data_IF_459561017227
#
_entry.id   IF_459561017227
#
_cell.length_a   1.000
_cell.length_b   1.000
_cell.length_c   1.000
_cell.angle_alpha   90.00
_cell.angle_beta   90.00
_cell.angle_gamma   90.00
#
_symmetry.space_group_name_H-M   'P 1'
#
loop_
_entity.id
_entity.type
_entity.pdbx_description
1 polymer ?
#
# COMPACT_ATOMS: atom_id res chain seq x y z
N UNK A 1 -0.90 1.79 -38.67
CA UNK A 1 -0.59 1.33 -37.70
C UNK A 1 -0.88 1.89 -36.46
N UNK A 2 -1.62 0.95 -35.48
CA UNK A 2 -2.13 2.07 -34.42
C UNK A 2 -0.81 2.28 -33.75
N UNK A 3 -0.87 3.58 -32.99
CA UNK A 3 0.19 3.81 -31.71
C UNK A 3 -0.29 3.37 -30.58
N UNK A 4 0.73 3.42 -29.90
CA UNK A 4 0.10 3.31 -28.33
C UNK A 4 0.73 4.48 -27.65
N UNK A 5 -0.22 4.51 -26.49
CA UNK A 5 -0.02 5.10 -25.34
C UNK A 5 0.41 4.39 -24.10
N UNK A 6 1.41 4.13 -23.73
CA UNK A 6 2.45 3.68 -22.69
C UNK A 6 1.97 4.59 -21.43
N UNK A 7 1.30 3.97 -20.17
CA UNK A 7 0.94 4.90 -19.22
C UNK A 7 2.45 4.06 -18.07
N UNK A 8 2.78 4.43 -17.28
CA UNK A 8 3.92 3.90 -16.29
C UNK A 8 3.00 5.22 -15.17
N UNK A 9 3.69 4.77 -14.20
CA UNK A 9 3.09 5.36 -12.52
C UNK A 9 3.00 4.36 -11.60
N UNK A 10 2.31 5.24 -10.49
CA UNK A 10 2.00 4.31 -9.16
C UNK A 10 0.65 3.55 -9.37
N UNK A 11 0.53 3.17 -7.87
CA UNK A 11 -0.96 3.05 -7.53
C UNK A 11 -2.65 3.89 -7.94
N UNK A 12 -2.06 5.00 -8.09
CA UNK A 12 -2.96 5.70 -9.24
C UNK A 12 -3.50 5.85 -10.09
N UNK A 13 -2.51 5.04 -10.80
CA UNK A 13 -2.05 4.21 -12.47
C UNK A 13 -2.36 2.91 -12.84
N UNK A 14 -2.35 2.20 -11.82
CA UNK A 14 -1.91 0.68 -11.83
C UNK A 14 -3.87 0.16 -11.70
N UNK A 15 -3.57 -0.83 -12.80
CA UNK A 15 -5.01 -2.11 -12.23
C UNK A 15 -5.03 -3.12 -10.90
N UNK A 16 -6.03 -2.84 -10.24
CA UNK A 16 -6.46 -3.94 -9.65
C UNK A 16 -6.99 -5.21 -9.33
N UNK A 17 -7.34 -5.77 -8.63
CA UNK A 17 -8.25 -7.26 -8.32
C UNK A 17 -8.57 -7.33 -7.15
N UNK A 18 -8.56 -6.25 -6.52
CA UNK A 18 -9.35 -6.10 -5.10
C UNK A 18 -10.54 -6.31 -4.62
N UNK A 19 -11.12 -7.23 -3.84
CA UNK A 19 -12.71 -7.89 -3.29
C UNK A 19 -13.02 -6.61 -2.07
N UNK A 20 -12.49 -5.36 -2.40
CA UNK A 20 -13.45 -4.47 -1.41
C UNK A 20 -14.70 -4.19 -2.14
N UNK A 21 -15.58 -3.42 -1.08
CA UNK A 21 -16.84 -3.03 -1.71
C UNK A 21 -17.06 -1.85 -2.99
N UNK A 22 -16.17 -1.27 -3.02
CA UNK A 22 -15.43 -0.53 -3.67
C UNK A 22 -14.38 -0.49 -4.28
N UNK A 23 -13.80 -1.46 -5.17
CA UNK A 23 -12.56 -1.91 -5.94
C UNK A 23 -11.97 -0.59 -6.11
N UNK A 24 -10.50 -1.00 -5.46
CA UNK A 24 -9.70 0.37 -5.84
C UNK A 24 -9.36 0.14 -7.93
N UNK A 25 -8.94 1.37 -8.48
CA UNK A 25 -9.13 1.49 -9.97
C UNK A 25 -8.04 2.53 -9.65
N UNK A 26 -6.79 2.37 -10.53
CA UNK A 26 -6.16 3.54 -11.51
C UNK A 26 -6.73 4.05 -12.65
N UNK A 27 -6.41 5.78 -13.03
CA UNK A 27 -7.05 6.11 -14.12
C UNK A 27 -6.61 5.80 -15.25
N UNK A 28 -5.11 5.37 -15.16
CA UNK A 28 -4.97 4.95 -16.80
C UNK A 28 -5.30 3.27 -16.80
N UNK A 29 -6.38 3.12 -16.06
CA UNK A 29 -7.24 1.66 -16.51
C UNK A 29 -8.48 2.35 -17.59
N UNK A 30 -8.54 3.58 -17.40
CA UNK A 30 -9.77 4.52 -17.98
C UNK A 30 -9.52 5.16 -19.21
N UNK A 31 -8.32 5.41 -19.23
CA UNK A 31 -7.70 6.02 -20.43
C UNK A 31 -8.27 5.91 -22.05
N UNK A 32 -8.53 4.38 -22.45
CA UNK A 32 -8.37 3.87 -23.98
C UNK A 32 -10.60 4.24 -23.83
N UNK A 33 -11.26 4.71 -22.85
CA UNK A 33 -12.77 5.03 -23.06
C UNK A 33 -12.76 6.78 -23.68
N UNK A 34 -11.69 7.10 -23.52
CA UNK A 34 -11.88 8.58 -24.68
C UNK A 34 -10.63 8.76 -25.25
N UNK A 35 -10.37 7.71 -25.93
CA UNK A 35 -9.53 7.57 -26.94
C UNK A 35 -9.94 6.81 -28.31
N UNK A 36 -9.73 6.79 -29.61
CA UNK A 36 -10.04 5.75 -30.52
C UNK A 36 -9.01 4.99 -30.45
N UNK A 37 -9.85 3.96 -31.96
CA UNK A 37 -8.47 2.55 -31.87
C UNK A 37 -7.28 2.89 -32.69
N UNK A 38 -7.14 4.18 -32.97
CA UNK A 38 -6.11 4.45 -33.41
C UNK A 38 -4.83 4.42 -32.42
N UNK A 39 -5.50 4.94 -31.44
CA UNK A 39 -4.24 5.02 -30.36
C UNK A 39 -4.09 3.26 -28.90
N UNK A 40 -3.73 3.15 -28.52
CA UNK A 40 -4.27 2.09 -27.78
C UNK A 40 -3.03 1.62 -26.22
N UNK A 41 -4.17 1.56 -25.34
CA UNK A 41 -3.57 1.88 -24.02
C UNK A 41 -2.69 0.85 -23.43
N UNK A 42 -1.36 1.11 -23.09
CA UNK A 42 -0.50 -0.29 -22.64
C UNK A 42 -0.13 0.66 -20.98
N UNK A 43 -1.29 0.28 -20.20
CA UNK A 43 -1.29 0.59 -18.89
C UNK A 43 -0.39 -0.28 -18.61
N UNK A 44 1.09 -0.49 -17.87
CA UNK A 44 1.72 -1.05 -17.40
C UNK A 44 2.13 -0.27 -16.06
N UNK A 45 1.70 0.51 -15.45
CA UNK A 45 1.80 1.05 -13.84
C UNK A 45 1.41 0.24 -12.56
N UNK A 46 2.79 0.51 -12.08
CA UNK A 46 2.21 -0.97 -10.62
C UNK A 46 2.02 -0.04 -9.46
N UNK A 47 1.63 -0.78 -8.26
CA UNK A 47 1.03 -0.19 -6.90
C UNK A 47 2.65 -0.63 -6.46
N UNK A 48 2.45 0.87 -5.78
CA UNK A 48 3.51 1.32 -4.96
C UNK A 48 5.04 1.13 -5.30
N UNK A 49 5.23 1.64 -6.96
CA UNK A 49 6.04 1.81 -7.26
C UNK A 49 6.84 3.57 -7.26
N UNK A 50 7.84 3.53 -7.07
CA UNK A 50 8.03 5.36 -7.30
C UNK A 50 8.95 5.35 -8.60
N UNK A 51 9.43 6.45 -9.04
CA UNK A 51 9.94 6.91 -10.28
C UNK A 51 11.49 6.35 -10.35
N UNK A 52 12.23 5.94 -9.30
CA UNK A 52 13.43 5.14 -8.87
C UNK A 52 13.27 3.72 -8.69
N UNK A 53 12.18 3.17 -8.09
CA UNK A 53 11.95 1.25 -7.58
C UNK A 53 11.25 0.92 -9.18
N UNK A 54 10.08 1.75 -10.01
CA UNK A 54 9.71 1.01 -10.60
C UNK A 54 11.32 0.20 -11.98
N UNK A 55 12.09 0.85 -11.70
CA UNK A 55 13.56 0.87 -12.51
C UNK A 55 13.90 -0.58 -12.95
N UNK A 56 13.12 -1.75 -11.36
CA UNK A 56 13.87 -2.73 -11.60
C UNK A 56 13.20 -3.95 -11.63
N UNK A 57 11.37 -3.62 -12.41
CA UNK A 57 10.42 -4.31 -12.59
C UNK A 57 10.91 -4.97 -13.80
N UNK A 58 10.18 -5.97 -14.44
CA UNK A 58 10.08 -6.72 -15.45
C UNK A 58 8.95 -5.37 -17.04
N UNK A 59 8.22 -4.87 -16.11
CA UNK A 59 7.29 -4.02 -16.79
C UNK A 59 8.48 -3.06 -17.42
N UNK A 60 9.31 -2.33 -16.88
CA UNK A 60 10.33 -1.66 -17.32
C UNK A 60 11.36 -1.53 -18.58
N UNK A 61 11.73 -3.32 -18.51
CA UNK A 61 11.95 -3.90 -19.86
C UNK A 61 10.89 -3.78 -21.06
N UNK A 62 9.78 -3.85 -20.22
CA UNK A 62 8.85 -3.97 -21.63
C UNK A 62 8.61 -2.65 -22.33
N UNK A 63 8.65 -1.88 -21.40
CA UNK A 63 8.23 -0.63 -21.90
C UNK A 63 9.56 0.05 -22.88
N UNK A 64 10.72 0.02 -22.15
CA UNK A 64 11.89 0.11 -23.02
C UNK A 64 12.21 -0.33 -24.20
N UNK A 65 11.46 -1.67 -24.65
CA UNK A 65 11.76 -2.42 -25.52
C UNK A 65 10.26 -2.30 -26.55
N UNK A 66 9.39 -1.84 -25.96
CA UNK A 66 8.35 -1.91 -26.92
C UNK A 66 7.76 -0.29 -27.42
N UNK A 67 8.55 0.92 -26.51
CA UNK A 67 8.16 2.14 -27.80
C UNK A 67 8.90 2.13 -29.01
N UNK A 68 8.40 2.62 -29.52
CA UNK A 68 8.27 3.25 -31.11
C UNK A 68 8.04 4.77 -31.13
N UNK A 69 8.77 4.97 -32.71
CA UNK A 69 8.50 5.98 -32.95
C UNK A 69 7.32 6.61 -33.16
N UNK A 70 6.66 8.09 -33.05
CA UNK A 70 5.59 8.27 -32.87
C UNK A 70 4.32 7.46 -31.59
N UNK A 71 4.93 6.75 -30.68
CA UNK A 71 4.24 6.71 -29.88
C UNK A 71 4.13 7.84 -28.69
N UNK A 72 3.68 7.85 -27.53
CA UNK A 72 2.93 8.36 -26.17
C UNK A 72 3.47 7.57 -25.30
N UNK A 73 4.05 8.42 -24.13
CA UNK A 73 4.63 7.84 -22.71
C UNK A 73 4.19 8.96 -21.57
N UNK A 74 2.60 8.51 -21.09
CA UNK A 74 2.21 8.94 -19.61
C UNK A 74 2.96 8.43 -18.46
N UNK A 75 3.46 9.74 -17.99
CA UNK A 75 4.50 9.45 -16.14
C UNK A 75 3.90 9.99 -15.55
N UNK A 76 3.24 9.06 -14.28
CA UNK A 76 2.90 9.59 -13.15
C UNK A 76 2.98 9.03 -12.58
N UNK A 77 4.08 9.90 -11.50
CA UNK A 77 5.24 9.14 -10.29
C UNK A 77 4.75 10.63 -9.00
N UNK A 78 5.13 10.25 -8.13
CA UNK A 78 5.00 11.32 -6.81
C UNK A 78 4.99 10.41 -5.41
N UNK A 79 3.76 9.67 -5.19
CA UNK A 79 3.25 9.23 -4.10
C UNK A 79 4.05 8.25 -3.02
N UNK A 80 5.01 7.46 -3.95
CA UNK A 80 5.99 6.37 -3.19
C UNK A 80 7.26 7.09 -3.26
N UNK A 81 7.63 8.16 -4.39
CA UNK A 81 8.90 8.86 -4.32
C UNK A 81 8.84 10.07 -3.52
N UNK A 82 8.46 10.02 -2.36
CA UNK A 82 8.06 10.37 -1.13
C UNK A 82 8.20 9.87 -0.02
N UNK A 83 8.06 9.12 0.32
CA UNK A 83 8.48 7.63 1.17
C UNK A 83 9.86 8.06 1.26
N UNK A 84 10.22 7.98 2.62
CA UNK A 84 11.16 7.70 3.60
C UNK A 84 11.77 5.83 3.05
N UNK A 85 11.94 5.66 2.25
CA UNK A 85 12.58 4.21 2.03
C UNK A 85 13.59 4.58 0.78
N UNK A 86 14.75 4.04 1.47
CA UNK A 86 15.88 4.30 0.20
C UNK A 86 15.80 3.91 -1.02
N UNK A 87 15.33 2.68 -1.43
CA UNK A 87 14.84 2.00 -2.53
C UNK A 87 13.60 2.92 -3.54
N UNK A 88 13.11 3.69 -2.98
CA UNK A 88 12.10 4.60 -3.54
C UNK A 88 11.77 5.89 -3.72
N UNK A 89 12.86 6.41 -2.45
CA UNK A 89 13.03 7.59 -2.29
C UNK A 89 13.51 8.71 -3.63
N UNK A 90 12.84 9.69 -3.72
CA UNK A 90 14.48 10.69 -4.28
C UNK A 90 14.14 12.22 -4.04
N UNK A 91 14.82 13.56 -4.36
CA UNK A 91 14.63 13.88 -3.59
C UNK A 91 13.64 15.10 -4.33
N UNK A 92 12.43 15.78 -3.38
CA UNK A 92 11.22 16.51 -4.23
C UNK A 92 11.76 17.87 -4.57
N UNK A 93 13.19 18.63 -3.83
CA UNK A 93 13.88 19.62 -4.13
C UNK A 93 15.13 19.30 -5.60
N UNK A 94 15.17 19.91 -6.58
CA UNK A 94 16.23 20.08 -6.87
C UNK A 94 15.92 19.90 -8.90
N UNK A 95 17.16 20.15 -9.70
CA UNK A 95 16.90 19.87 -11.23
C UNK A 95 17.21 18.55 -11.54
N UNK A 96 17.26 18.09 -12.60
CA UNK A 96 17.01 17.47 -13.67
C UNK A 96 18.57 16.98 -13.76
N UNK A 97 19.45 17.72 -13.12
CA UNK A 97 20.87 17.61 -13.81
C UNK A 97 21.62 17.18 -12.49
N UNK A 98 21.34 17.19 -11.29
CA UNK A 98 21.44 16.75 -9.99
C UNK A 98 21.06 15.23 -9.60
N UNK A 99 21.84 14.12 -9.70
CA UNK A 99 21.71 12.74 -9.38
C UNK A 99 21.16 12.65 -7.84
N UNK A 100 19.90 11.91 -7.95
CA UNK A 100 18.81 11.77 -6.69
C UNK A 100 17.69 12.87 -6.94
N UNK A 101 17.66 13.50 -7.29
CA UNK A 101 16.53 14.32 -7.45
C UNK A 101 15.04 13.70 -7.93
N UNK A 102 13.91 13.87 -7.95
CA UNK A 102 12.78 13.16 -8.10
C UNK A 102 12.91 13.62 -9.77
N UNK A 103 13.18 15.24 -9.74
CA UNK A 103 13.75 15.60 -11.70
C UNK A 103 14.86 14.93 -12.67
N UNK A 104 15.39 14.56 -11.49
CA UNK A 104 16.82 13.82 -12.28
C UNK A 104 15.79 12.52 -12.75
N UNK A 105 15.52 11.73 -11.83
CA UNK A 105 14.59 10.12 -11.88
C UNK A 105 13.81 10.20 -13.09
N UNK A 106 12.96 10.67 -13.24
CA UNK A 106 12.08 11.47 -14.46
C UNK A 106 12.62 11.81 -15.38
N UNK A 107 13.45 12.15 -15.63
CA UNK A 107 14.53 12.58 -16.69
C UNK A 107 14.92 11.52 -17.26
N UNK A 108 16.12 10.67 -16.72
CA UNK A 108 17.10 9.95 -16.83
C UNK A 108 16.26 8.36 -17.03
N UNK A 109 15.23 7.83 -16.63
CA UNK A 109 15.01 6.96 -16.44
C UNK A 109 13.92 7.01 -17.72
N UNK A 110 13.01 8.02 -17.85
CA UNK A 110 12.12 8.16 -18.47
C UNK A 110 11.86 8.72 -20.23
N UNK A 111 12.31 9.76 -19.56
CA UNK A 111 11.86 10.77 -20.75
C UNK A 111 13.06 11.20 -21.74
N UNK A 112 14.39 10.95 -21.47
CA UNK A 112 15.59 10.39 -22.26
C UNK A 112 15.01 9.22 -23.07
N UNK A 113 14.61 8.22 -22.06
CA UNK A 113 14.34 6.56 -22.76
C UNK A 113 13.29 6.88 -23.96
N UNK A 114 12.44 7.65 -23.43
CA UNK A 114 10.79 8.27 -24.79
C UNK A 114 11.71 8.79 -26.13
N UNK A 115 12.41 9.91 -25.63
CA UNK A 115 13.27 10.76 -26.70
C UNK A 115 14.33 9.50 -27.49
N UNK A 116 14.95 8.88 -26.97
CA UNK A 116 15.88 8.15 -27.72
C UNK A 116 15.10 7.23 -28.75
N UNK A 117 13.94 6.36 -28.17
CA UNK A 117 12.60 5.63 -29.23
C UNK A 117 11.80 6.30 -30.00
N UNK A 118 12.33 7.97 -29.96
CA UNK A 118 11.56 8.92 -30.44
C UNK A 118 9.60 8.77 -30.24
N UNK A 119 9.35 8.47 -29.03
CA UNK A 119 8.35 8.29 -28.19
C UNK A 119 7.96 10.06 -27.41
N UNK A 120 6.75 10.59 -27.69
CA UNK A 120 6.57 11.58 -27.11
C UNK A 120 6.13 11.54 -25.55
N UNK A 121 6.82 12.02 -24.44
CA UNK A 121 6.52 11.99 -22.90
C UNK A 121 5.93 13.21 -22.87
N UNK A 122 4.70 12.73 -22.00
CA UNK A 122 3.87 13.59 -21.21
C UNK A 122 3.39 13.55 -19.72
N UNK A 123 4.24 14.53 -18.97
CA UNK A 123 4.10 14.48 -17.66
C UNK A 123 2.72 15.07 -17.34
N UNK A 124 2.82 13.83 -15.86
CA UNK A 124 1.46 14.26 -14.98
C UNK A 124 2.08 14.25 -13.47
N UNK A 125 1.54 15.40 -12.45
CA UNK A 125 1.58 15.12 -11.58
C UNK A 125 1.31 14.27 -10.93
N UNK A 126 1.04 14.29 -9.79
CA UNK A 126 0.32 12.83 -8.89
C UNK A 126 -1.18 13.86 -8.30
N UNK A 127 -2.05 13.01 -8.39
CA UNK A 127 -3.81 13.18 -7.89
C UNK A 127 -3.24 13.50 -6.10
N UNK A 128 -4.27 14.53 -5.48
CA UNK A 128 -3.76 14.63 -4.39
C UNK A 128 -4.83 13.32 -3.43
N UNK A 129 -4.40 13.22 -2.35
CA UNK A 129 -4.93 12.50 -1.10
C UNK A 129 -6.27 13.14 -1.00
N UNK A 130 -7.15 12.55 -0.58
CA UNK A 130 -8.36 13.24 -0.04
C UNK A 130 -8.44 13.01 1.23
N UNK A 131 -8.59 14.71 1.63
CA UNK A 131 -8.81 15.34 3.01
C UNK A 131 -10.29 14.84 3.65
N UNK A 132 -10.05 14.37 4.49
CA UNK A 132 -11.20 13.64 5.49
C UNK A 132 -12.26 15.08 5.95
N UNK A 133 -11.36 16.08 6.11
CA UNK A 133 -12.15 17.17 6.94
C UNK A 133 -11.79 18.11 6.00
N UNK A 134 -11.52 17.84 4.49
CA UNK A 134 -11.58 19.10 3.85
C UNK A 134 -10.66 20.44 4.12
N UNK A 135 -9.24 19.65 4.98
CA UNK A 135 -8.33 20.93 4.95
C UNK A 135 -6.78 20.32 4.03
N UNK A 136 -6.37 21.06 3.52
CA UNK A 136 -5.24 20.09 2.66
C UNK A 136 -4.58 21.00 3.52
N UNK A 137 -2.74 20.09 3.71
CA UNK A 137 -1.70 20.10 4.38
C UNK A 137 -0.66 18.94 3.32
N UNK A 138 0.56 19.30 3.77
CA UNK A 138 2.18 18.71 3.70
C UNK A 138 1.87 17.73 2.44
N UNK A 139 1.88 16.28 2.60
CA UNK A 139 1.34 15.09 2.22
C UNK A 139 0.32 14.89 1.15
N UNK A 140 -0.84 15.40 1.60
CA UNK A 140 -2.11 15.78 0.84
C UNK A 140 -1.98 16.17 -0.45
N UNK A 141 -0.97 17.36 -1.01
CA UNK A 141 -0.56 17.73 -1.67
C UNK A 141 1.13 17.36 -2.17
N UNK A 142 1.39 16.55 -1.72
CA UNK A 142 2.71 15.94 -2.30
C UNK A 142 3.97 17.19 -1.81
N UNK A 143 3.84 17.33 -0.80
CA UNK A 143 5.14 18.70 -0.49
C UNK A 143 5.16 17.88 1.00
N UNK A 144 6.11 17.45 0.77
CA UNK A 144 7.07 16.64 2.20
C UNK A 144 7.63 17.85 3.03
N UNK A 145 7.75 17.31 4.38
CA UNK A 145 8.98 18.26 4.77
C UNK A 145 10.36 17.13 5.20
N UNK A 146 11.11 17.62 6.00
CA UNK A 146 12.38 16.29 6.03
C UNK A 146 12.61 15.91 6.98
N UNK A 147 12.73 14.71 6.66
CA UNK A 147 12.47 13.64 7.62
C UNK A 147 14.13 12.73 7.91
N UNK A 148 15.23 12.68 8.81
CA UNK A 148 15.77 12.12 8.82
C UNK A 148 17.27 12.43 7.56
N UNK A 149 17.69 11.77 7.06
CA UNK A 149 18.66 11.71 6.08
C UNK A 149 18.05 12.58 4.30
N UNK A 150 16.07 12.26 4.36
CA UNK A 150 15.36 12.41 3.45
C UNK A 150 15.20 13.79 3.70
N UNK A 151 15.05 14.73 2.67
CA UNK A 151 15.25 16.19 2.63
C UNK A 151 13.43 16.70 2.60
N UNK A 152 12.71 15.57 1.78
CA UNK A 152 11.51 16.16 1.47
C UNK A 152 11.54 17.19 0.12
N UNK A 153 10.53 17.86 0.02
CA UNK A 153 10.23 18.49 -1.05
C UNK A 153 8.53 18.70 -1.94
N UNK A 154 8.89 19.69 -2.69
CA UNK A 154 7.44 19.98 -3.48
C UNK A 154 7.67 19.47 -4.85
N UNK A 155 6.99 17.89 -4.75
CA UNK A 155 7.10 17.05 -5.96
C UNK A 155 6.83 17.13 -7.37
N UNK A 156 4.80 17.95 -6.96
CA UNK A 156 3.90 18.29 -8.39
C UNK A 156 5.22 19.92 -8.92
N UNK A 157 5.83 20.65 -7.71
CA UNK A 157 6.65 21.69 -8.68
C UNK A 157 7.98 21.13 -9.30
N UNK A 158 8.47 20.23 -9.16
CA UNK A 158 9.56 19.86 -9.59
C UNK A 158 8.85 19.13 -10.67
N UNK A 159 7.95 18.74 -11.06
CA UNK A 159 7.50 17.83 -12.05
C UNK A 159 6.91 19.52 -13.46
N UNK A 160 6.23 20.22 -13.00
CA UNK A 160 6.19 21.52 -13.22
C UNK A 160 7.40 22.42 -13.76
N UNK A 161 8.38 22.66 -13.18
CA UNK A 161 9.55 23.15 -13.57
C UNK A 161 10.00 21.85 -14.70
N UNK A 162 10.54 20.81 -14.58
CA UNK A 162 10.83 20.12 -15.38
C UNK A 162 10.15 20.03 -16.67
N UNK A 163 8.77 20.32 -16.72
CA UNK A 163 8.07 19.93 -18.34
C UNK A 163 8.18 21.73 -18.88
N UNK A 164 8.35 22.52 -18.20
CA UNK A 164 9.13 23.85 -18.25
C UNK A 164 10.03 23.98 -19.00
N UNK A 165 11.26 23.23 -18.13
CA UNK A 165 12.76 23.67 -18.88
C UNK A 165 12.82 22.74 -20.22
N UNK A 166 11.93 21.31 -19.75
CA UNK A 166 12.26 20.88 -21.19
C UNK A 166 11.67 20.48 -22.31
N UNK A 167 10.27 21.62 -22.06
CA UNK A 167 9.14 21.99 -23.74
C UNK A 167 8.59 20.23 -23.76
N UNK A 168 8.29 19.85 -22.06
CA UNK A 168 7.48 18.62 -22.59
C UNK A 168 5.64 19.14 -22.03
N UNK A 169 4.92 18.24 -22.63
CA UNK A 169 3.56 18.60 -22.27
C UNK A 169 3.18 18.12 -20.89
N UNK A 170 2.51 19.16 -19.90
CA UNK A 170 2.48 18.82 -18.38
C UNK A 170 0.77 18.92 -18.22
N UNK A 171 0.59 17.30 -17.65
CA UNK A 171 -1.34 17.27 -17.24
C UNK A 171 -0.42 17.83 -15.53
N UNK A 172 -1.33 18.28 -15.10
CA UNK A 172 -1.25 19.10 -13.47
C UNK A 172 -2.56 18.57 -13.27
N UNK A 173 -2.51 16.99 -12.40
CA UNK A 173 -2.84 16.47 -11.88
C UNK A 173 -3.72 17.09 -10.17
N UNK A 174 -2.57 17.24 -9.54
CA UNK A 174 -2.53 17.61 -8.75
C UNK A 174 -3.42 19.00 -8.25
N UNK A 175 -2.94 20.08 -9.78
CA UNK A 175 -3.99 21.27 -9.37
C UNK A 175 -5.52 20.75 -9.84
N UNK A 176 -5.78 20.13 -10.64
CA UNK A 176 -7.08 19.79 -11.39
C UNK A 176 -7.85 18.54 -10.61
N UNK A 177 -6.85 17.82 -9.90
CA UNK A 177 -8.01 17.34 -8.76
C UNK A 177 -8.13 17.91 -7.53
N UNK A 178 -7.45 18.71 -6.88
CA UNK A 178 -7.50 19.58 -5.32
C UNK A 178 -8.73 20.67 -6.11
N UNK A 179 -8.74 20.78 -6.99
CA UNK A 179 -9.51 22.43 -7.55
C UNK A 179 -11.33 21.70 -7.87
N UNK A 180 -11.28 20.79 -8.31
CA UNK A 180 -12.42 19.44 -7.98
C UNK A 180 -12.77 19.05 -6.26
N UNK A 181 -12.14 18.56 -5.76
CA UNK A 181 -12.20 18.37 -4.39
C UNK A 181 -12.64 19.82 -3.44
N UNK A 182 -12.12 20.64 -4.03
CA UNK A 182 -12.57 21.92 -3.46
C UNK A 182 -14.43 22.16 -3.70
N UNK A 183 -14.50 22.02 -5.23
CA UNK A 183 -15.61 22.34 -5.34
C UNK A 183 -17.19 21.47 -5.10
N UNK A 184 -16.09 19.72 -4.91
CA UNK A 184 -17.40 18.61 -4.11
C UNK A 184 -17.52 18.71 -2.62
N UNK A 185 -16.25 19.35 -1.94
CA UNK A 185 -16.32 18.67 -0.62
C UNK A 185 -16.08 17.94 0.12
N UNK A 186 -15.57 17.54 1.67
CA UNK A 186 -15.49 16.21 1.67
C UNK A 186 -16.28 14.82 1.96
N UNK A 187 -17.39 15.50 2.16
CA UNK A 187 -19.14 14.48 1.76
C UNK A 187 -19.05 14.19 -0.03
N UNK A 188 -18.58 14.81 -0.69
CA UNK A 188 -18.83 14.12 -1.72
C UNK A 188 -17.80 13.67 -2.06
N UNK A 189 -16.69 13.73 -2.18
CA UNK A 189 -15.21 13.57 -2.49
C UNK A 189 -14.74 11.88 -2.07
N UNK A 190 -15.28 11.74 -0.46
CA UNK A 190 -15.52 10.04 -0.03
C UNK A 190 -15.87 9.18 -1.31
N UNK A 191 -17.12 9.53 -2.40
CA UNK A 191 -17.70 8.61 -3.41
C UNK A 191 -16.92 8.50 -4.68
N UNK A 192 -15.58 9.54 -4.88
CA UNK A 192 -14.47 8.90 -5.50
C UNK A 192 -13.89 7.91 -5.92
N UNK A 193 -13.80 7.77 -3.80
CA UNK A 193 -12.51 6.56 -3.51
C UNK A 193 -13.10 5.10 -3.14
N UNK A 194 -11.90 4.56 -3.49
CA UNK A 194 -12.20 3.21 -2.74
C UNK A 194 -12.13 2.63 -1.50
N UNK A 195 -13.88 1.52 -1.28
CA UNK A 195 -14.04 1.66 -0.17
C UNK A 195 -13.63 -0.18 0.46
N UNK A 196 -12.99 -0.70 1.14
CA UNK A 196 -12.78 -1.65 1.71
C UNK A 196 -14.20 -2.69 2.03
N UNK A 197 -14.66 -2.02 2.49
CA UNK A 197 -16.35 -2.52 3.33
C UNK A 197 -17.63 -1.34 2.57
N UNK A 198 -18.60 -2.20 3.06
CA UNK A 198 -19.83 -1.43 2.50
C UNK A 198 -19.61 -0.20 3.68
N UNK A 199 -19.18 0.52 4.60
CA UNK A 199 -18.60 1.05 5.75
C UNK A 199 -18.13 2.29 5.15
N UNK A 200 -18.34 3.86 4.84
CA UNK A 200 -17.92 4.79 4.52
C UNK A 200 -16.52 4.91 5.36
N UNK A 201 -16.27 4.84 6.11
CA UNK A 201 -15.01 5.31 7.47
C UNK A 201 -14.21 3.97 6.62
N UNK A 202 -14.33 3.13 6.23
CA UNK A 202 -13.37 2.37 5.34
C UNK A 202 -12.77 2.74 4.24
N UNK A 203 -13.09 4.14 4.03
CA UNK A 203 -13.00 5.08 2.66
C UNK A 203 -11.41 4.72 2.89
N UNK A 204 -10.43 4.37 1.40
CA UNK A 204 -9.16 4.73 1.31
C UNK A 204 -8.88 6.47 0.56
N UNK A 205 -8.10 6.57 1.23
CA UNK A 205 -7.31 8.41 0.73
C UNK A 205 -6.89 8.51 0.06
N UNK A 206 -6.47 7.55 -0.88
CA UNK A 206 -5.32 7.32 -2.14
C UNK A 206 -5.79 7.01 -3.57
N UNK A 207 -6.12 5.76 -2.99
CA UNK A 207 -6.76 4.85 -4.48
C UNK A 207 -8.51 5.51 -4.74
N UNK A 208 -8.45 5.50 -6.01
CA UNK A 208 -9.99 6.10 -6.44
C UNK A 208 -10.87 4.83 -6.88
N UNK A 209 -11.83 4.84 -7.05
CA UNK A 209 -13.01 3.58 -7.38
C UNK A 209 -12.96 3.82 -8.64
N UNK A 210 -13.76 2.89 -9.32
CA UNK A 210 -14.17 3.18 -10.79
C UNK A 210 -14.70 4.39 -11.30
N UNK A 211 -15.13 4.84 -10.80
CA UNK A 211 -15.66 6.62 -11.56
C UNK A 211 -14.63 7.54 -10.68
N UNK A 212 -14.09 7.43 -9.49
CA UNK A 212 -13.18 8.21 -9.50
C UNK A 212 -11.78 8.10 -10.53
N UNK A 213 -11.18 6.94 -11.08
CA UNK A 213 -10.68 6.47 -11.86
C UNK A 213 -11.04 7.05 -13.20
N UNK A 214 -12.29 6.81 -13.60
CA UNK A 214 -13.13 7.90 -15.01
C UNK A 214 -12.82 9.22 -14.71
N UNK A 215 -12.63 9.95 -13.84
CA UNK A 215 -13.03 11.27 -13.74
C UNK A 215 -11.58 11.86 -13.82
N UNK A 216 -11.08 10.96 -13.15
CA UNK A 216 -9.11 11.15 -13.38
C UNK A 216 -8.82 10.97 -14.71
N UNK A 217 -9.29 10.26 -15.59
CA UNK A 217 -9.13 9.97 -16.90
C UNK A 217 -10.05 10.95 -17.66
N UNK A 218 -10.77 11.49 -17.49
CA UNK A 218 -11.38 12.77 -17.93
C UNK A 218 -10.48 13.89 -17.80
N UNK A 219 -10.23 14.12 -16.21
CA UNK A 219 -9.64 15.21 -16.48
C UNK A 219 -8.02 15.15 -17.10
N UNK A 220 -7.70 13.64 -17.27
CA UNK A 220 -6.08 13.81 -17.87
C UNK A 220 -6.32 13.64 -19.07
N UNK A 221 -7.44 13.57 -20.26
CA UNK A 221 -7.26 13.57 -21.56
C UNK A 221 -7.99 14.93 -22.06
N UNK A 222 -8.84 15.67 -20.94
CA UNK A 222 -9.44 16.68 -20.94
C UNK A 222 -8.21 18.11 -21.78
N UNK A 223 -7.15 17.73 -20.34
CA UNK A 223 -5.74 19.21 -20.62
C UNK A 223 -4.88 18.31 -21.88
N UNK A 224 -4.68 17.05 -21.61
CA UNK A 224 -4.07 16.56 -23.31
C UNK A 224 -4.60 17.18 -24.58
N UNK A 225 -6.11 16.81 -24.58
CA UNK A 225 -6.68 17.69 -25.41
C UNK A 225 -6.17 19.13 -25.91
N UNK A 226 -6.63 20.18 -24.02
CA UNK A 226 -6.66 21.32 -24.97
C UNK A 226 -5.56 21.66 -24.64
N UNK A 227 -4.14 21.64 -24.36
CA UNK A 227 -3.08 21.54 -24.51
C UNK A 227 -2.23 21.24 -26.29
N UNK A 228 -3.01 20.30 -26.58
CA UNK A 228 -2.80 19.94 -28.03
C UNK A 228 -1.99 19.43 -28.30
N UNK A 229 -1.47 18.44 -27.66
CA UNK A 229 -0.37 17.61 -27.75
C UNK A 229 -0.30 16.67 -29.44
N UNK A 230 0.38 16.86 -29.65
CA UNK A 230 0.27 16.99 -31.31
C UNK A 230 0.17 15.28 -31.78
N UNK A 231 -0.93 15.27 -32.44
CA UNK A 231 -1.23 13.73 -33.10
C UNK A 231 -1.84 12.99 -32.32
N UNK A 232 -1.58 13.31 -30.98
CA UNK A 232 -2.24 12.30 -29.56
C UNK A 232 -4.29 13.17 -29.78
N UNK A 233 -4.44 14.45 -29.47
CA UNK A 233 -5.23 15.13 -29.10
C UNK A 233 -6.88 15.12 -30.38
N UNK A 234 -6.07 14.78 -31.37
CA UNK A 234 -6.69 13.97 -32.49
C UNK A 234 -7.60 12.96 -32.17
N UNK A 235 -6.96 12.27 -31.84
CA UNK A 235 -7.53 11.08 -31.12
C UNK A 235 -8.44 10.70 -29.99
N UNK A 236 -8.63 12.08 -29.56
CA UNK A 236 -9.26 12.25 -28.11
C UNK A 236 -10.99 12.62 -28.45
N UNK A 237 -11.77 11.68 -28.30
CA UNK A 237 -13.12 11.29 -28.27
C UNK A 237 -14.04 11.40 -27.11
N UNK A 238 -15.49 11.47 -26.78
CA UNK A 238 -16.33 11.03 -26.21
C UNK A 238 -15.93 11.74 -24.92
N UNK A 239 -15.19 12.87 -24.75
CA UNK A 239 -15.41 13.46 -23.22
C UNK A 239 -16.47 14.31 -23.33
N UNK A 240 -17.51 14.83 -24.38
CA UNK A 240 -18.51 15.58 -24.50
C UNK A 240 -19.38 15.00 -23.93
N UNK A 241 -19.74 13.26 -23.90
CA UNK A 241 -20.64 12.46 -22.87
C UNK A 241 -20.51 12.43 -21.52
N UNK A 242 -19.45 12.97 -20.75
CA UNK A 242 -18.98 12.74 -19.80
C UNK A 242 -18.88 14.16 -19.39
N UNK A 243 -18.77 15.09 -19.52
CA UNK A 243 -19.03 16.81 -19.53
C UNK A 243 -19.86 16.87 -18.79
N UNK A 244 -19.98 18.54 -17.46
CA UNK A 244 -18.33 18.56 -17.02
C UNK A 244 -17.82 18.00 -16.48
N UNK A 245 -18.51 16.92 -16.03
CA UNK A 245 -17.62 15.63 -15.15
C UNK A 245 -18.11 13.77 -15.32
N UNK A 246 -17.63 13.07 -15.55
CA UNK A 246 -18.24 11.83 -15.31
C UNK A 246 -19.44 11.63 -14.51
N UNK A 247 -20.53 11.22 -14.95
CA UNK A 247 -21.94 10.68 -13.96
C UNK A 247 -21.74 10.30 -12.60
N UNK A 248 -21.53 10.42 -11.48
CA UNK A 248 -21.70 9.57 -10.45
C UNK A 248 -22.71 8.19 -10.58
N UNK A 249 -24.03 8.58 -10.97
CA UNK A 249 -24.95 7.55 -11.15
C UNK A 249 -24.95 6.74 -12.47
N UNK A 250 -24.48 7.17 -13.28
CA UNK A 250 -23.66 5.76 -14.49
C UNK A 250 -22.26 5.02 -14.17
N UNK A 251 -21.20 5.57 -12.85
CA UNK A 251 -20.07 4.97 -12.84
C UNK A 251 -19.89 4.57 -11.65
N UNK A 252 -20.59 4.96 -10.91
CA UNK A 252 -20.39 4.36 -9.63
C UNK A 252 -21.31 2.92 -9.41
N UNK A 253 -20.08 2.21 -9.39
CA UNK A 253 -20.41 0.63 -8.67
C UNK A 253 -19.98 0.24 -8.19
N UNK A 254 -20.72 -0.52 -6.76
CA UNK A 254 -20.13 -1.28 -5.94
C UNK A 254 -19.77 -2.67 -6.68
N UNK A 255 -18.80 -3.57 -5.66
CA UNK A 255 -18.40 -4.66 -6.63
C UNK A 255 -20.19 -5.55 -6.32
N UNK A 256 -20.50 -6.26 -7.45
CA UNK A 256 -21.37 -7.46 -7.35
C UNK A 256 -20.69 -8.71 -6.62
N UNK A 257 -19.87 -9.07 -6.37
CA UNK A 257 -19.38 -10.16 -5.58
C UNK A 257 -18.94 -10.25 -4.42
N UNK A 258 -18.59 -8.66 -3.58
CA UNK A 258 -18.98 -8.56 -2.37
C UNK A 258 -19.37 -8.79 -1.76
N UNK A 259 -19.02 -9.94 -0.29
CA UNK A 259 -19.93 -10.63 0.46
C UNK A 259 -19.66 -9.71 2.14
N UNK A 260 -20.20 -9.15 2.26
CA UNK A 260 -19.97 -8.43 3.77
C UNK A 260 -19.48 -9.63 4.94
N UNK A 261 -18.81 -9.06 5.40
CA UNK A 261 -18.23 -10.19 6.27
C UNK A 261 -18.79 -9.66 7.54
N UNK A 262 -19.22 -10.27 8.21
CA UNK A 262 -19.68 -9.66 9.64
C UNK A 262 -18.80 -10.17 10.47
N UNK A 263 -18.01 -9.18 11.51
CA UNK A 263 -17.11 -9.18 12.23
C UNK A 263 -17.76 -8.88 13.76
N UNK A 264 -17.88 -9.37 14.94
CA UNK A 264 -18.21 -8.86 15.89
C UNK A 264 -17.00 -8.30 16.58
N UNK A 265 -17.02 -6.79 16.62
CA UNK A 265 -16.08 -6.26 17.14
C UNK A 265 -15.48 -6.52 19.26
N UNK A 266 -16.66 -6.76 19.44
CA UNK A 266 -17.24 -7.13 20.85
C UNK A 266 -16.65 -8.07 21.22
N UNK A 267 -15.14 -8.59 21.25
CA UNK A 267 -14.75 -9.62 21.97
C UNK A 267 -14.22 -9.45 23.66
N UNK A 268 -15.09 -11.37 24.04
CA UNK A 268 -15.12 -11.19 25.05
C UNK A 268 -13.31 -11.97 25.52
N UNK A 269 -12.95 -11.65 27.10
CA UNK A 269 -11.56 -12.23 27.18
C UNK A 269 -11.47 -13.66 26.63
N UNK A 270 -9.99 -14.76 26.65
CA UNK A 270 -10.07 -15.52 26.89
C UNK A 270 -9.99 -16.39 27.79
N UNK A 271 -10.76 -17.46 27.62
CA UNK A 271 -11.32 -18.73 28.64
C UNK A 271 -10.21 -19.18 29.53
N UNK A 272 -8.61 -19.66 28.57
CA UNK A 272 -7.61 -19.99 29.55
C UNK A 272 -6.58 -19.45 29.55
N UNK A 273 -6.28 -17.99 28.96
CA UNK A 273 -5.26 -17.20 29.23
C UNK A 273 -6.30 -16.04 30.35
N UNK A 274 -4.48 -15.53 31.00
CA UNK A 274 -5.24 -14.16 31.69
C UNK A 274 -4.69 -12.90 30.97
N UNK A 275 -5.65 -11.58 30.51
CA UNK A 275 -4.95 -10.72 30.23
C UNK A 275 -4.21 -9.94 31.10
N UNK A 276 -2.92 -9.24 30.51
CA UNK A 276 -1.76 -8.28 31.36
C UNK A 276 -1.95 -6.55 30.92
N UNK A 277 -2.70 -6.16 31.60
CA UNK A 277 -2.77 -4.62 31.37
C UNK A 277 -4.11 -4.52 29.67
N UNK A 278 -3.57 -3.71 28.95
CA UNK A 278 -4.49 -3.91 28.19
C UNK A 278 -4.23 -4.64 26.88
N UNK A 279 -3.03 -5.82 27.28
CA UNK A 279 -3.25 -7.08 26.48
C UNK A 279 -3.66 -8.09 26.87
N UNK A 280 -4.59 -8.24 26.12
CA UNK A 280 -5.07 -9.82 25.50
C UNK A 280 -4.93 -10.74 24.91
N UNK A 281 -4.41 -12.20 25.62
CA UNK A 281 -4.10 -13.32 24.84
C UNK A 281 -5.30 -13.89 24.36
N UNK A 282 -5.19 -14.58 23.36
CA UNK A 282 -6.02 -15.69 22.41
C UNK A 282 -4.98 -16.33 21.49
N UNK A 283 -5.82 -17.49 21.47
CA UNK A 283 -5.29 -18.19 20.25
C UNK A 283 -6.18 -18.59 19.51
N UNK A 284 -5.82 -18.65 17.94
CA UNK A 284 -7.03 -18.99 16.77
C UNK A 284 -6.47 -18.81 15.41
N UNK A 285 -7.58 -19.89 14.72
CA UNK A 285 -7.30 -19.87 13.18
C UNK A 285 -6.94 -21.69 13.21
N UNK A 286 -6.12 -21.55 12.20
CA UNK A 286 -5.74 -23.22 11.46
C UNK A 286 -4.88 -23.79 12.53
N UNK A 287 -5.52 -24.09 14.02
CA UNK A 287 -4.55 -24.78 14.86
C UNK A 287 -5.06 -26.04 14.73
N UNK A 288 -5.58 -26.88 14.27
CA UNK A 288 -6.37 -28.18 14.45
C UNK A 288 -7.57 -28.43 15.63
N UNK A 289 -6.39 -28.04 16.71
CA UNK A 289 -7.67 -28.53 17.92
C UNK A 289 -7.74 -27.37 18.59
N UNK A 290 -9.03 -27.49 19.35
CA UNK A 290 -9.10 -26.38 20.60
C UNK A 290 -7.55 -26.06 21.09
N UNK A 291 -7.36 -24.65 21.60
CA UNK A 291 -5.92 -24.47 22.19
C UNK A 291 -6.06 -25.07 23.78
N UNK A 292 -4.97 -25.60 24.06
CA UNK A 292 -4.69 -25.60 25.09
C UNK A 292 -2.84 -25.20 26.06
N UNK A 293 -3.43 -25.34 27.27
CA UNK A 293 -1.78 -24.88 27.76
C UNK A 293 -0.40 -25.82 27.55
N UNK A 294 -0.83 -27.31 26.69
CA UNK A 294 0.25 -27.76 26.74
C UNK A 294 1.13 -27.58 24.76
N UNK A 295 0.02 -26.94 24.34
CA UNK A 295 0.36 -26.77 23.19
C UNK A 295 0.60 -25.43 22.71
N UNK A 296 0.09 -24.46 23.73
CA UNK A 296 0.63 -22.92 23.41
C UNK A 296 0.50 -22.23 25.00
N UNK A 297 1.86 -21.54 24.90
CA UNK A 297 2.10 -20.84 25.89
C UNK A 297 1.91 -19.32 25.32
N UNK A 298 1.20 -18.79 26.80
CA UNK A 298 0.80 -17.27 26.44
C UNK A 298 1.26 -16.68 28.17
N UNK A 299 2.20 -15.78 28.21
CA UNK A 299 2.69 -15.85 29.85
C UNK A 299 3.04 -14.43 29.35
N UNK A 300 2.01 -13.71 30.48
CA UNK A 300 3.21 -12.25 30.77
C UNK A 300 3.74 -12.54 32.24
N UNK A 301 5.07 -11.77 31.71
CA UNK A 301 6.29 -12.22 32.82
C UNK A 301 5.87 -10.81 33.72
N UNK A 302 6.55 -10.99 35.64
CA UNK A 302 6.82 -9.67 36.31
C UNK A 302 7.35 -8.31 35.57
N UNK A 303 8.26 -8.60 34.91
CA UNK A 303 8.72 -7.44 33.85
C UNK A 303 8.34 -7.10 33.19
N UNK A 304 6.70 -7.06 32.75
CA UNK A 304 5.77 -6.57 31.56
C UNK A 304 6.44 -7.14 30.07
N UNK A 305 7.33 -8.59 30.08
CA UNK A 305 7.26 -9.07 28.78
C UNK A 305 6.57 -10.13 28.62
N UNK A 306 6.23 -10.17 27.69
CA UNK A 306 5.36 -11.65 26.85
C UNK A 306 6.21 -12.49 26.51
N UNK A 307 5.67 -13.97 26.99
CA UNK A 307 6.24 -15.13 26.38
C UNK A 307 5.43 -15.96 25.97
N UNK A 308 5.67 -16.14 24.62
CA UNK A 308 4.66 -16.86 23.54
C UNK A 308 5.20 -17.81 22.94
N UNK A 309 5.18 -18.99 22.86
CA UNK A 309 5.05 -20.45 22.80
C UNK A 309 3.91 -21.08 21.84
N UNK A 310 4.90 -21.51 20.66
CA UNK A 310 3.78 -22.77 20.25
C UNK A 310 4.51 -24.29 19.90
N UNK A 311 3.85 -25.44 20.31
CA UNK A 311 4.38 -26.36 20.24
C UNK A 311 3.38 -27.57 19.63
N UNK A 312 4.27 -29.20 18.73
CA UNK A 312 3.77 -29.76 18.35
C UNK A 312 3.16 -29.57 16.96
N UNK A 313 3.84 -28.64 16.17
CA UNK A 313 3.23 -28.02 14.64
C UNK A 313 2.30 -27.93 14.56
N UNK A 314 1.39 -26.72 15.32
CA UNK A 314 0.11 -26.61 14.70
C UNK A 314 0.24 -25.09 14.74
N UNK A 315 -0.72 -24.81 14.16
CA UNK A 315 -1.10 -22.97 13.48
C UNK A 315 0.44 -23.28 12.32
N UNK A 316 -0.02 -22.11 12.07
CA UNK A 316 0.56 -22.02 10.32
C UNK A 316 0.96 -20.25 9.92
N UNK A 317 1.57 -19.56 9.43
CA UNK A 317 1.15 -18.73 8.11
C UNK A 317 1.14 -19.49 6.75
N UNK A 318 0.27 -19.86 6.01
CA UNK A 318 0.46 -19.81 4.60
C UNK A 318 -0.11 -19.45 3.81
N UNK A 319 -0.03 -19.75 2.62
CA UNK A 319 -0.98 -18.90 1.32
C UNK A 319 -2.38 -18.75 1.38
N UNK A 320 -2.80 -20.31 1.92
CA UNK A 320 -4.77 -20.44 2.63
C UNK A 320 -5.03 -20.50 3.84
N UNK A 321 -4.21 -20.41 4.99
CA UNK A 321 -4.57 -20.42 6.08
C UNK A 321 -3.53 -19.14 6.72
N UNK A 322 -4.18 -18.92 8.14
CA UNK A 322 -3.46 -18.40 9.35
C UNK A 322 -3.75 -19.19 10.49
N UNK A 323 -2.62 -19.50 11.42
CA UNK A 323 -3.04 -20.46 12.77
C UNK A 323 -1.91 -19.54 13.60
N UNK A 324 -2.76 -18.44 14.82
CA UNK A 324 -1.62 -18.02 15.50
C UNK A 324 -1.72 -17.74 16.99
N UNK A 325 -0.80 -18.10 17.83
CA UNK A 325 -0.82 -17.91 19.26
C UNK A 325 -0.48 -15.73 19.41
N UNK A 326 -1.48 -15.01 20.11
CA UNK A 326 -1.36 -13.62 20.27
C UNK A 326 -1.39 -12.94 21.85
N UNK A 327 -0.87 -12.04 21.71
CA UNK A 327 -0.93 -10.98 22.74
C UNK A 327 -1.10 -9.78 22.14
N UNK A 328 -3.13 -9.30 22.14
CA UNK A 328 -3.06 -8.03 21.45
C UNK A 328 -4.02 -6.83 22.10
N UNK A 329 -3.82 -5.68 21.49
CA UNK A 329 -4.50 -4.93 22.14
C UNK A 329 -5.11 -4.02 20.75
N UNK A 330 -6.51 -3.45 21.19
CA UNK A 330 -7.40 -2.84 20.09
C UNK A 330 -7.28 -1.38 19.91
N UNK A 331 -6.74 -0.61 18.63
CA UNK A 331 -6.95 0.59 18.43
C UNK A 331 -7.61 1.40 17.64
N UNK A 332 -8.76 2.22 17.45
CA UNK A 332 -9.20 2.93 16.71
C UNK A 332 -8.54 3.36 15.16
N UNK A 333 -8.78 2.92 14.23
CA UNK A 333 -8.30 2.70 12.74
C UNK A 333 -7.91 4.60 12.61
N UNK A 334 -8.50 5.91 13.35
CA UNK A 334 -8.21 7.12 12.59
C UNK A 334 -6.98 7.31 13.75
N UNK A 335 -6.71 6.74 14.59
CA UNK A 335 -5.57 7.28 16.03
C UNK A 335 -4.36 6.25 14.54
N UNK A 336 -3.43 7.20 14.42
CA UNK A 336 -2.14 6.89 14.22
C UNK A 336 -1.20 6.45 15.30
N UNK A 337 -0.44 5.67 14.95
CA UNK A 337 0.59 4.96 15.63
C UNK A 337 1.86 4.51 15.54
N UNK A 338 2.74 3.72 16.36
CA UNK A 338 3.85 3.43 16.71
C UNK A 338 3.61 2.81 17.61
N UNK A 339 3.60 1.24 17.17
CA UNK A 339 4.25 -0.01 17.95
C UNK A 339 5.06 -0.82 17.62
N UNK A 340 6.10 -1.05 18.81
CA UNK A 340 7.02 -1.43 19.14
C UNK A 340 7.89 -2.46 19.83
N UNK A 341 8.68 -3.40 19.85
CA UNK A 341 9.12 -4.26 20.88
C UNK A 341 10.35 -4.84 20.77
N UNK A 342 11.34 -5.29 21.53
CA UNK A 342 12.50 -5.87 21.92
C UNK A 342 12.08 -7.70 21.96
N UNK A 343 12.06 -8.31 20.66
CA UNK A 343 11.81 -9.94 20.51
C UNK A 343 13.08 -10.23 20.70
N UNK A 344 13.04 -11.37 21.97
CA UNK A 344 13.99 -12.24 21.94
C UNK A 344 13.65 -13.41 21.42
N UNK A 345 14.49 -14.09 20.42
CA UNK A 345 14.03 -15.28 19.82
C UNK A 345 14.59 -16.72 20.58
N UNK A 346 13.54 -17.58 21.25
CA UNK A 346 14.19 -18.17 22.20
C UNK A 346 14.65 -19.98 21.59
N UNK A 347 13.99 -20.18 20.52
CA UNK A 347 13.41 -21.62 19.49
C UNK A 347 12.48 -20.66 18.54
N UNK A 348 13.09 -21.78 17.21
CA UNK A 348 12.11 -21.73 16.30
C UNK A 348 12.13 -23.04 15.60
N UNK A 349 11.56 -23.93 15.08
CA UNK A 349 11.75 -25.01 13.90
C UNK A 349 11.93 -24.39 12.03
N UNK A 350 13.04 -24.77 11.98
CA UNK A 350 13.09 -24.25 10.25
C UNK A 350 12.19 -24.46 9.30
N UNK A 351 11.44 -24.11 9.18
CA UNK A 351 10.19 -24.58 8.27
C UNK A 351 9.38 -23.12 7.60
N UNK A 352 9.19 -23.05 6.08
CA UNK A 352 8.67 -21.64 5.80
C UNK A 352 7.31 -21.14 6.15
N UNK A 353 6.53 -22.41 7.07
CA UNK A 353 5.35 -21.64 8.09
C UNK A 353 5.45 -20.82 9.13
N UNK A 354 6.40 -21.00 9.54
CA UNK A 354 6.78 -20.23 10.96
C UNK A 354 6.92 -19.20 11.05
N UNK A 355 6.35 -18.51 11.54
CA UNK A 355 6.26 -16.67 11.59
C UNK A 355 6.35 -16.89 13.02
N UNK A 356 7.00 -15.50 13.67
CA UNK A 356 6.96 -14.76 14.70
C UNK A 356 7.25 -12.79 14.86
N UNK A 357 6.35 -11.84 15.89
CA UNK A 357 7.11 -10.85 15.53
C UNK A 357 5.83 -10.03 15.75
N UNK A 358 5.56 -8.70 15.22
CA UNK A 358 4.55 -7.94 15.33
C UNK A 358 3.19 -8.05 14.22
N UNK A 359 2.21 -7.93 14.42
CA UNK A 359 1.01 -8.63 13.80
C UNK A 359 0.32 -6.63 13.62
N UNK A 360 -0.26 -6.53 12.56
CA UNK A 360 -1.44 -5.12 12.59
C UNK A 360 -2.53 -6.22 11.88
N UNK A 361 -4.00 -5.95 12.26
CA UNK A 361 -5.15 -7.07 11.51
C UNK A 361 -6.32 -6.51 12.01
N UNK A 362 -7.08 -6.65 10.94
CA UNK A 362 -8.40 -6.14 10.67
C UNK A 362 -10.16 -6.85 11.59
N UNK A 363 -9.34 -7.88 12.32
CA UNK A 363 -10.14 -8.78 12.89
C UNK A 363 -9.60 -9.41 14.38
N UNK A 364 -10.15 -10.03 15.08
CA UNK A 364 -9.64 -10.62 15.78
C UNK A 364 -10.89 -11.97 16.51
N UNK A 365 -10.06 -13.20 16.74
CA UNK A 365 -11.09 -14.08 17.66
C UNK A 365 -10.33 -14.87 18.74
N UNK A 366 -11.22 -15.18 19.29
CA UNK A 366 -10.81 -15.73 21.04
C UNK A 366 -11.05 -16.95 20.93
N UNK A 367 -9.96 -17.52 20.78
CA UNK A 367 -10.37 -19.45 21.40
C UNK A 367 -10.36 -19.85 20.11
N UNK A 368 -10.32 -19.44 18.54
CA UNK A 368 -11.13 -20.36 17.99
C UNK A 368 -10.57 -21.10 16.93
N UNK A 369 -11.30 -22.30 16.49
CA UNK A 369 -10.37 -23.20 15.84
C UNK A 369 -11.39 -22.82 14.30
N UNK A 370 -10.55 -22.40 13.14
CA UNK A 370 -11.41 -22.30 12.17
C UNK A 370 -9.88 -22.26 10.63
N UNK A 371 -10.60 -23.00 10.04
CA UNK A 371 -9.16 -23.42 8.32
C UNK A 371 -9.29 -22.16 7.77
N UNK A 372 -10.35 -21.45 7.84
CA UNK A 372 -10.48 -20.41 6.77
C UNK A 372 -9.85 -19.22 6.90
N UNK A 373 -9.05 -18.62 5.92
CA UNK A 373 -8.65 -17.55 5.86
C UNK A 373 -9.44 -16.43 6.45
N UNK A 374 -9.07 -15.66 7.50
CA UNK A 374 -9.31 -14.99 8.91
C UNK A 374 -9.89 -13.47 8.15
N UNK A 375 -8.63 -12.35 8.01
CA UNK A 375 -8.86 -11.39 7.79
C UNK A 375 -7.86 -10.75 7.14
N UNK A 376 -7.46 -9.58 6.73
CA UNK A 376 -6.20 -9.19 6.60
C UNK A 376 -5.07 -8.44 7.30
N UNK A 377 -4.11 -8.56 7.35
CA UNK A 377 -2.86 -8.13 8.38
C UNK A 377 -1.58 -7.94 7.67
N UNK A 378 -0.88 -6.83 7.92
CA UNK A 378 0.25 -6.75 8.11
C UNK A 378 1.56 -7.03 9.02
N UNK A 379 2.69 -7.15 8.85
CA UNK A 379 3.54 -8.02 9.87
C UNK A 379 5.43 -7.82 10.09
N UNK A 380 5.40 -7.26 10.98
CA UNK A 380 7.23 -7.11 10.92
C UNK A 380 7.76 -8.70 11.23
N UNK A 381 7.28 -9.62 11.05
CA UNK A 381 7.95 -10.79 11.15
C UNK A 381 8.47 -11.57 10.23
N UNK A 382 9.07 -12.33 10.54
CA UNK A 382 10.04 -13.14 9.19
C UNK A 382 9.27 -14.27 8.74
N UNK A 383 9.61 -14.69 7.69
CA UNK A 383 8.62 -15.90 6.80
C UNK A 383 9.61 -16.79 6.03
N UNK A 384 9.40 -17.84 5.26
CA UNK A 384 9.89 -18.42 4.62
C UNK A 384 11.45 -18.90 5.16
N UNK A 385 11.63 -19.40 6.51
CA UNK A 385 12.36 -19.26 7.58
C UNK A 385 13.74 -20.39 6.73
N UNK A 386 13.23 -20.93 5.55
CA UNK A 386 14.17 -22.28 4.61
C UNK A 386 15.06 -21.91 4.06
N UNK A 387 14.67 -20.59 3.79
CA UNK A 387 15.36 -19.94 2.27
C UNK A 387 16.53 -18.76 3.09
N UNK A 388 17.21 -19.69 3.89
CA UNK A 388 19.01 -19.26 4.72
C UNK A 388 19.50 -17.68 4.54
N UNK A 389 19.41 -17.53 3.50
CA UNK A 389 19.77 -15.95 3.09
C UNK A 389 19.07 -14.50 2.47
N UNK A 390 17.54 -15.01 2.69
CA UNK A 390 16.73 -14.37 1.92
C UNK A 390 15.66 -14.40 2.67
N UNK A 391 15.10 -14.93 4.02
CA UNK A 391 13.68 -15.41 4.32
C UNK A 391 13.15 -13.56 4.13
N UNK A 392 11.87 -13.39 4.28
CA UNK A 392 10.85 -12.26 4.06
C UNK A 392 10.94 -12.01 5.83
N UNK A 393 11.21 -10.68 5.55
CA UNK A 393 11.80 -9.36 6.79
C UNK A 393 10.36 -8.97 7.50
N UNK A 394 9.18 -8.52 6.06
CA UNK A 394 7.90 -8.23 6.59
C UNK A 394 7.01 -8.94 5.48
N UNK A 395 5.56 -9.36 5.87
CA UNK A 395 4.84 -9.82 4.90
C UNK A 395 3.10 -9.13 5.10
N UNK A 396 2.68 -9.22 4.30
CA UNK A 396 1.01 -8.75 4.74
C UNK A 396 0.33 -10.14 3.97
N UNK A 397 -1.25 -9.86 4.68
CA UNK A 397 -2.21 -10.36 3.92
C UNK A 397 -3.24 -9.76 3.45
N UNK A 398 -3.38 -9.52 2.14
CA UNK A 398 -4.28 -9.02 1.83
C UNK A 398 -5.27 -9.87 0.63
N UNK A 399 -6.36 -9.06 0.78
CA UNK A 399 -8.01 -10.18 0.16
C UNK A 399 -7.67 -12.07 -0.32
N UNK A 400 -6.89 -12.46 0.93
CA UNK A 400 -6.21 -13.78 1.12
C UNK A 400 -5.03 -14.14 0.21
N UNK A 401 -4.17 -13.13 -0.41
CA UNK A 401 -3.02 -13.29 -0.99
C UNK A 401 -1.99 -12.80 -0.01
N UNK A 402 -1.08 -13.91 -0.08
CA UNK A 402 0.30 -13.21 0.78
C UNK A 402 0.80 -12.45 0.37
N UNK A 403 1.42 -11.45 0.14
CA UNK A 403 2.40 -9.95 -0.20
C UNK A 403 3.84 -10.35 0.84
N UNK A 404 4.99 -10.24 -0.02
CA UNK A 404 6.05 -10.06 0.86
C UNK A 404 6.64 -8.36 0.48
N UNK A 405 7.15 -8.43 1.64
CA UNK A 405 7.36 -6.97 1.87
C UNK A 405 9.31 -6.75 1.29
N UNK A 406 10.12 -7.20 1.93
CA UNK A 406 11.33 -6.99 1.70
C UNK A 406 11.99 -8.39 2.20
N UNK A 407 13.54 -9.15 2.12
CA UNK A 407 13.95 -9.80 2.39
C UNK A 407 14.80 -9.41 3.65
N UNK A 408 15.17 -10.62 4.47
CA UNK A 408 16.60 -10.26 5.30
C UNK A 408 17.78 -10.20 5.00
N UNK A 409 18.40 -9.74 5.07
CA UNK A 409 19.87 -9.25 4.61
C UNK A 409 20.81 -10.88 5.65
N UNK A 410 20.37 -11.01 6.67
CA UNK A 410 20.75 -12.77 7.36
C UNK A 410 19.70 -13.43 8.01
N UNK A 411 19.95 -14.19 8.39
CA UNK A 411 19.69 -15.26 9.01
C UNK A 411 19.33 -14.97 10.61
N UNK A 412 18.55 -14.87 11.40
CA UNK A 412 18.24 -14.42 12.17
C UNK A 412 17.96 -15.82 13.41
N UNK A 413 18.56 -15.92 14.36
CA UNK A 413 18.81 -17.13 15.31
C UNK A 413 18.31 -17.25 16.69
N UNK A 414 18.08 -18.31 17.09
CA UNK A 414 17.52 -18.41 18.76
C UNK A 414 18.92 -17.91 19.73
N UNK A 415 18.48 -16.97 20.24
CA UNK A 415 19.40 -16.39 21.63
C UNK A 415 19.78 -15.04 20.92
N UNK A 416 19.20 -14.71 19.77
CA UNK A 416 19.12 -13.08 19.65
C UNK A 416 18.29 -12.41 20.08
N UNK A 417 18.35 -11.16 20.33
CA UNK A 417 16.99 -10.19 20.37
C UNK A 417 16.72 -9.24 19.25
N UNK A 418 16.08 -9.24 18.57
CA UNK A 418 15.77 -8.63 17.14
C UNK A 418 14.35 -7.37 17.63
N UNK A 419 14.80 -6.05 17.03
CA UNK A 419 13.87 -5.14 17.51
C UNK A 419 12.65 -4.93 16.05
N UNK A 420 11.67 -4.47 16.81
CA UNK A 420 10.20 -4.92 15.73
C UNK A 420 9.40 -3.94 15.89
N UNK A 421 8.75 -3.28 14.78
CA UNK A 421 8.25 -2.21 14.40
C UNK A 421 7.25 -2.15 13.37
N UNK A 422 6.00 -1.23 13.94
CA UNK A 422 4.98 -1.40 12.53
C UNK A 422 4.18 0.26 13.24
N UNK A 423 4.30 0.65 11.93
CA UNK A 423 3.80 2.04 11.77
C UNK A 423 2.69 2.53 11.10
N UNK A 424 1.95 2.57 11.63
CA UNK A 424 1.00 3.96 10.75
C UNK A 424 0.99 4.82 9.68
N UNK A 425 0.43 4.43 8.65
CA UNK A 425 0.96 5.80 7.18
C UNK A 425 -0.34 6.25 7.04
N UNK A 426 -0.67 7.36 6.23
CA UNK A 426 -1.32 7.62 5.53
C UNK A 426 -2.45 6.74 4.81
N UNK A 427 -1.75 6.01 3.91
CA UNK A 427 -2.42 5.13 3.21
C UNK A 427 -2.44 3.62 3.64
N UNK A 428 -1.54 3.23 4.92
CA UNK A 428 -1.26 1.71 5.40
C UNK A 428 -0.54 1.37 6.04
N UNK A 429 0.50 0.86 6.51
CA UNK A 429 1.40 0.84 7.43
C UNK A 429 2.69 0.67 7.02
N UNK A 430 3.82 0.91 7.98
CA UNK A 430 5.06 0.70 7.84
C UNK A 430 5.54 -0.34 8.79
N UNK A 431 6.46 -1.47 8.03
CA UNK A 431 6.91 -2.02 9.10
C UNK A 431 9.19 -2.45 8.56
N UNK A 432 9.46 -2.77 9.96
CA UNK A 432 10.82 -2.50 10.19
C UNK A 432 10.84 -4.29 11.10
N UNK A 433 11.90 -4.68 10.82
CA UNK A 433 12.37 -6.22 11.20
C UNK A 433 13.82 -6.26 11.55
N UNK A 434 14.27 -6.28 12.78
CA UNK A 434 15.45 -6.24 12.95
C UNK A 434 16.09 -4.84 12.63
N UNK A 435 17.58 -5.54 11.68
CA UNK A 435 18.38 -4.03 11.41
C UNK A 435 17.62 -3.95 9.59
N UNK A 436 17.02 -4.21 9.60
CA UNK A 436 16.37 -4.13 7.66
C UNK A 436 16.17 -2.57 7.86
N UNK A 437 16.18 -2.91 6.04
CA UNK A 437 15.31 -1.21 5.85
C UNK A 437 13.66 -1.15 6.11
N UNK A 438 13.00 -0.65 6.41
CA UNK A 438 11.57 0.21 6.80
C UNK A 438 11.29 -0.47 5.58
N UNK A 439 9.77 -1.38 5.40
CA UNK A 439 9.02 -1.40 3.87
C UNK A 439 7.54 -0.66 4.45
N UNK A 440 7.40 0.05 3.51
CA UNK A 440 5.91 0.03 2.90
C UNK A 440 5.38 -0.62 1.88
N UNK A 441 6.43 -0.89 1.54
CA UNK A 441 6.17 -1.65 0.29
C UNK A 441 5.18 -2.79 -0.25
N UNK A 442 3.98 -2.32 -1.14
CA UNK A 442 3.14 -3.51 -1.00
C UNK A 442 2.39 -3.64 0.41
N UNK A 443 2.28 -2.75 1.38
CA UNK A 443 1.28 -2.35 2.37
C UNK A 443 0.87 -1.03 2.31
N UNK A 444 0.78 -0.26 1.41
CA UNK A 444 -0.52 0.43 1.08
C UNK A 444 -1.85 0.45 1.05
N UNK A 445 -2.48 0.04 2.09
CA UNK A 445 -3.71 -0.38 2.29
C UNK A 445 -3.83 -0.39 4.17
N UNK A 446 -5.20 0.21 4.16
CA UNK A 446 -5.81 0.26 5.19
C UNK A 446 -6.29 -1.20 5.54
N UNK A 447 -6.40 -1.47 7.13
CA UNK A 447 -6.98 -2.63 7.62
C UNK A 447 -8.32 -2.58 8.07
N UNK A 448 -9.03 -2.27 7.08
CA UNK A 448 -10.52 -1.69 7.46
C UNK A 448 -11.54 -2.46 6.72
N UNK A 449 -11.38 -3.86 6.32
CA UNK A 449 -12.35 -4.43 5.26
C UNK A 449 -13.48 -5.65 6.58
N UNK A 450 -12.73 -5.83 7.21
CA UNK A 450 -13.61 -6.37 8.32
C UNK A 450 -13.91 -5.63 9.60
N UNK A 451 -13.10 -4.98 10.46
CA UNK A 451 -13.33 -4.03 11.48
C UNK A 451 -13.31 -2.61 11.03
N UNK A 452 -14.33 -1.77 10.18
CA UNK A 452 -13.88 -0.87 9.31
C UNK A 452 -13.50 0.43 11.10
N UNK A 453 -13.95 0.07 11.86
CA UNK A 453 -13.20 1.28 13.20
C UNK A 453 -12.26 0.70 14.35
N UNK A 454 -11.54 -0.39 14.11
CA UNK A 454 -10.66 -0.69 14.65
C UNK A 454 -9.46 -1.51 13.73
N UNK A 455 -7.95 -1.47 14.58
CA UNK A 455 -6.99 -2.62 14.06
C UNK A 455 -6.64 -3.09 15.10
N UNK A 456 -6.31 -4.54 15.50
CA UNK A 456 -5.61 -5.03 16.44
C UNK A 456 -4.15 -5.64 16.24
N UNK A 457 -3.31 -4.46 17.28
CA UNK A 457 -2.15 -4.62 17.17
C UNK A 457 -1.64 -6.20 18.46
N UNK A 458 -1.13 -7.43 17.81
CA UNK A 458 -0.16 -8.31 17.77
C UNK A 458 0.59 -8.21 18.22
N UNK A 459 1.71 -8.78 19.19
CA UNK A 459 2.72 -9.79 19.28
C UNK A 459 2.28 -10.93 18.89
N UNK A 460 2.84 -11.72 18.10
CA UNK A 460 2.08 -13.11 17.69
C UNK A 460 3.93 -14.47 17.51
N UNK A 461 3.11 -15.51 17.71
CA UNK A 461 4.10 -16.50 17.50
C UNK A 461 3.04 -17.68 16.49
N UNK A 462 3.67 -18.64 15.69
CA UNK A 462 2.86 -19.36 14.82
C UNK A 462 3.77 -21.07 14.39
N UNK A 463 3.19 -21.90 15.08
CA UNK A 463 4.06 -22.83 14.47
C UNK A 463 5.20 -23.03 14.77
N UNK A 464 5.52 -23.99 16.41
CA UNK A 464 7.10 -24.46 16.95
C UNK A 464 8.01 -23.33 16.95
N UNK A 465 7.45 -21.90 16.95
CA UNK A 465 7.82 -20.52 17.46
C UNK A 465 7.63 -20.04 18.97
N UNK A 466 9.00 -19.98 19.87
CA UNK A 466 8.97 -19.58 21.20
C UNK A 466 9.92 -18.21 21.23
N UNK A 467 9.57 -17.51 21.60
CA UNK A 467 9.70 -15.61 21.56
C UNK A 467 9.35 -14.92 22.63
N UNK A 468 10.02 -14.17 23.37
CA UNK A 468 9.62 -13.49 24.29
C UNK A 468 9.79 -11.95 23.77
N UNK A 469 8.50 -10.98 23.91
CA UNK A 469 8.61 -9.48 23.72
C UNK A 469 8.99 -8.80 25.08
N UNK A 470 9.72 -8.03 25.35
CA UNK A 470 9.96 -6.92 26.15
C UNK A 470 10.40 -5.37 25.32
N UNK A 471 9.90 -4.62 26.42
CA UNK A 471 9.77 -3.18 25.92
C UNK A 471 8.65 -2.74 25.32
N UNK A 472 7.48 -3.33 25.30
CA UNK A 472 6.47 -3.35 24.33
C UNK A 472 6.05 -1.77 24.47
N UNK A 473 6.47 -0.81 23.37
CA UNK A 473 5.72 0.35 23.77
C UNK A 473 4.94 0.53 22.26
N UNK A 474 3.22 1.30 22.78
CA UNK A 474 1.81 1.88 22.07
C UNK A 474 2.06 3.31 21.84
N UNK A 475 2.66 4.03 21.27
CA UNK A 475 2.78 5.23 20.81
C UNK A 475 1.56 6.07 20.48
N UNK A 476 0.54 6.15 20.36
CA UNK A 476 -1.15 6.85 19.92
C UNK A 476 -0.27 8.57 19.71
N UNK A 477 -0.66 8.88 18.26
CA UNK A 477 -0.33 10.17 17.76
C UNK A 477 -1.29 11.01 17.77
#
# INVERSE_FOLDING_TARGET
MSKNLWVVGDSTLSSFEDKYYLPRYGYGTKLQEYLDDEIIVKNIALSGRSSKSYTTEPEYQTLLSGMKKDDYLIIGFGHNDEKTENDRYTQGEGDYLTQGTFAFSLYNNYIKKAHEAGCTPILCTPIVRRSPDGKWNGQMLHVTAPVGEYKGGDYPKAIRDLARQLNIALVDMTMMTKEMYDRLGADETLYLHAWPSDKAISVDNTHTNVWGARVNAYLCLSEIKNIGVEGLSNHITGLENDAPMPSKKKYFKPSETYKPTVFDSNLSDSKIWEKSGIWKPSVFGDIMDMPTKDTFTLEALSDNSFHIAVCGNVGKISAVSDGIAVYYTKVPVKDDFIFSASMKINNYFLNDQVSFGLMVRDDMYIDKVTPDILGDYVAAAPLLLTHENAPANCFARKSGKLVYGGTCTRGYKPGETVKVQIESTSDGYACTFGDETTITGGFDFKLTALDPENVYLCMFAARNADVTFSDVRLDIK
#
